data_IF_123622956575
#
_entry.id   IF_123622956575
#
_cell.length_a   1.000
_cell.length_b   1.000
_cell.length_c   1.000
_cell.angle_alpha   90.00
_cell.angle_beta   90.00
_cell.angle_gamma   90.00
#
_symmetry.space_group_name_H-M   'P 1'
#
loop_
_entity.id
_entity.type
_entity.pdbx_description
1 polymer ?
#
# COMPACT_ATOMS: atom_id res chain seq x y z
N UNK A 1 6.75 21.19 -3.97
CA UNK A 1 7.33 19.96 -2.88
C UNK A 1 5.96 18.89 -2.38
N UNK A 2 5.79 17.84 -3.05
CA UNK A 2 4.17 17.25 -2.71
C UNK A 2 4.39 16.21 -1.42
N UNK A 3 3.49 16.94 -0.31
CA UNK A 3 2.60 16.38 0.56
C UNK A 3 1.65 15.85 -0.19
N UNK A 4 0.91 14.47 0.29
CA UNK A 4 -0.20 14.15 -0.38
C UNK A 4 -0.47 13.00 0.47
N UNK A 5 -1.44 12.54 -0.23
CA UNK A 5 -1.92 10.75 0.54
C UNK A 5 -1.76 9.87 -0.50
N UNK A 6 -1.14 9.11 -0.34
CA UNK A 6 -1.29 7.85 -0.74
C UNK A 6 -2.36 6.61 -0.65
N UNK A 7 -3.23 6.17 -1.53
CA UNK A 7 -4.30 5.11 -1.18
C UNK A 7 -3.55 3.70 -2.31
N UNK A 8 -3.34 3.09 -1.30
CA UNK A 8 -3.05 1.47 -1.89
C UNK A 8 -4.59 0.49 -1.82
N UNK A 9 -5.00 0.28 -3.27
CA UNK A 9 -5.84 -0.24 -3.21
C UNK A 9 -5.86 -2.19 -3.29
N UNK A 10 -5.74 -2.58 -2.15
CA UNK A 10 -5.70 -4.36 -2.13
C UNK A 10 -6.39 -4.91 -2.50
N UNK A 11 -6.56 -5.51 -3.74
CA UNK A 11 -7.82 -5.81 -4.69
C UNK A 11 -7.95 -7.81 -4.21
N UNK A 12 -6.92 -8.47 -4.81
CA UNK A 12 -6.97 -9.77 -4.87
C UNK A 12 -6.26 -10.49 -5.20
N UNK A 13 -4.89 -11.39 -4.28
CA UNK A 13 -4.00 -12.25 -4.69
C UNK A 13 -4.35 -13.23 -5.21
N UNK A 14 -3.46 -14.21 -6.11
CA UNK A 14 -3.70 -15.61 -7.04
C UNK A 14 -2.07 -16.06 -6.90
N UNK A 15 -2.38 -17.68 -6.98
CA UNK A 15 -1.20 -18.39 -7.22
C UNK A 15 -0.10 -18.49 -5.60
N UNK A 16 -0.97 -17.67 -4.44
CA UNK A 16 -0.05 -18.02 -3.46
C UNK A 16 0.34 -19.25 -3.21
N UNK A 17 1.76 -19.70 -3.78
CA UNK A 17 2.24 -20.70 -3.51
C UNK A 17 3.19 -21.35 -2.38
N UNK A 18 2.52 -21.61 -1.21
CA UNK A 18 2.44 -21.67 -0.35
C UNK A 18 3.48 -22.89 0.18
N UNK A 19 4.35 -22.82 1.01
CA UNK A 19 5.91 -24.28 0.86
C UNK A 19 5.01 -25.00 1.39
N UNK A 20 4.00 -25.06 2.26
CA UNK A 20 3.03 -25.92 2.91
C UNK A 20 1.65 -26.66 1.85
N UNK A 21 2.71 -26.89 0.84
CA UNK A 21 1.98 -27.85 0.10
C UNK A 21 2.65 -29.55 0.67
N UNK A 22 2.96 -29.25 2.30
CA UNK A 22 3.09 -30.13 2.91
C UNK A 22 2.67 -30.28 4.18
N UNK A 23 1.24 -30.14 3.85
CA UNK A 23 0.20 -31.14 4.40
C UNK A 23 -0.04 -32.30 3.05
N UNK A 24 0.73 -32.96 2.81
CA UNK A 24 0.94 -34.54 2.00
C UNK A 24 1.58 -35.91 2.84
N UNK A 25 1.30 -35.47 4.29
CA UNK A 25 1.35 -36.35 5.07
C UNK A 25 0.00 -36.42 5.86
N UNK A 26 -1.49 -36.49 6.00
CA UNK A 26 -2.30 -36.08 6.32
C UNK A 26 -3.95 -36.67 5.68
N UNK A 27 -3.82 -37.38 5.03
CA UNK A 27 -5.15 -37.51 4.32
C UNK A 27 -6.51 -37.62 5.01
N UNK A 28 -6.24 -36.71 6.11
CA UNK A 28 -7.49 -36.37 7.08
C UNK A 28 -7.88 -35.27 7.25
N UNK A 29 -7.07 -34.27 6.74
CA UNK A 29 -7.80 -32.69 6.31
C UNK A 29 -8.23 -32.34 5.37
N UNK A 30 -9.49 -31.25 5.16
CA UNK A 30 -10.11 -30.75 3.86
C UNK A 30 -8.76 -29.74 3.55
N UNK A 31 -8.79 -29.49 2.60
CA UNK A 31 -7.81 -28.80 1.47
C UNK A 31 -7.13 -27.86 2.53
N UNK A 32 -6.07 -27.96 2.49
CA UNK A 32 -5.27 -26.71 3.76
C UNK A 32 -5.64 -24.99 3.49
N UNK A 33 -6.54 -24.93 4.78
CA UNK A 33 -7.31 -23.66 5.18
C UNK A 33 -5.85 -22.85 5.19
N UNK A 34 -5.32 -21.71 4.51
CA UNK A 34 -4.41 -20.59 4.75
C UNK A 34 -5.32 -19.44 4.70
N UNK A 35 -5.26 -18.93 5.84
CA UNK A 35 -5.62 -17.58 6.14
C UNK A 35 -4.85 -16.20 5.72
N UNK A 36 -4.46 -15.82 4.92
CA UNK A 36 -3.55 -14.84 4.19
C UNK A 36 -4.11 -13.47 4.59
N UNK A 37 -3.05 -13.05 5.07
CA UNK A 37 -3.95 -11.56 5.22
C UNK A 37 -2.30 -10.66 4.71
N UNK A 38 -2.62 -8.80 4.51
CA UNK A 38 -1.06 -8.43 3.83
C UNK A 38 -1.11 -7.00 4.90
N UNK A 39 0.29 -7.33 5.29
CA UNK A 39 1.45 -5.83 5.45
C UNK A 39 1.51 -5.19 4.80
N UNK A 40 1.02 -3.98 4.52
CA UNK A 40 1.31 -2.75 3.62
C UNK A 40 2.05 -1.86 4.63
N UNK A 41 3.34 -1.85 4.19
CA UNK A 41 4.34 -0.90 4.73
C UNK A 41 4.36 0.19 3.74
N UNK A 42 4.79 1.77 4.15
CA UNK A 42 4.87 2.42 3.38
C UNK A 42 6.05 3.73 4.66
N UNK A 43 7.34 3.33 4.32
CA UNK A 43 8.09 4.37 4.83
C UNK A 43 7.55 4.05 6.22
N UNK A 44 7.50 4.64 7.92
CA UNK A 44 7.19 4.20 8.97
C UNK A 44 6.07 3.67 9.27
N UNK A 45 4.94 4.06 8.05
CA UNK A 45 3.86 3.74 8.54
C UNK A 45 3.29 2.17 7.81
N UNK A 46 2.70 0.96 8.95
CA UNK A 46 2.16 0.47 8.70
C UNK A 46 1.06 -0.20 8.53
N UNK A 47 0.36 -0.86 7.56
CA UNK A 47 -1.27 -1.01 8.04
C UNK A 47 -1.12 -2.88 7.72
N UNK A 48 -2.32 -2.97 8.04
CA UNK A 48 -2.94 -4.43 8.00
C UNK A 48 -4.03 -4.67 7.47
N UNK A 49 -4.10 -5.52 6.59
CA UNK A 49 -5.47 -6.13 6.08
C UNK A 49 -6.08 -7.13 6.87
N UNK A 50 -7.31 -6.94 6.83
CA UNK A 50 -8.58 -8.06 6.92
C UNK A 50 -7.72 -9.67 6.78
N UNK A 51 -7.91 -10.93 7.69
CA UNK A 51 -7.56 -11.95 7.51
C UNK A 51 -8.58 -12.78 6.23
N UNK A 52 -8.05 -12.95 5.37
CA UNK A 52 -9.06 -13.94 4.17
C UNK A 52 -9.02 -15.07 4.30
N UNK A 53 -10.29 -15.06 5.55
CA UNK A 53 -10.35 -16.58 5.85
C UNK A 53 -11.35 -17.00 5.22
N UNK A 54 -11.12 -18.67 4.85
CA UNK A 54 -11.69 -19.55 4.31
C UNK A 54 -11.92 -19.42 2.48
N UNK A 55 -10.71 -18.67 2.52
CA UNK A 55 -10.41 -17.70 0.21
C UNK A 55 -9.10 -19.06 -0.19
N UNK A 56 -8.64 -19.81 0.84
CA UNK A 56 -7.23 -20.63 0.36
C UNK A 56 -6.32 -19.58 -0.42
N UNK A 57 -6.27 -20.39 -1.69
CA UNK A 57 -4.84 -19.82 -2.24
C UNK A 57 -5.34 -18.42 -3.41
N UNK A 58 -6.57 -18.01 -3.50
CA UNK A 58 -7.03 -16.58 -3.86
C UNK A 58 -8.26 -15.78 -3.53
N UNK A 59 -6.66 -15.19 -2.28
CA UNK A 59 -7.62 -14.34 -1.56
C UNK A 59 -8.00 -13.25 -2.16
N UNK A 60 -9.29 -11.90 -1.70
CA UNK A 60 -9.86 -11.16 -1.97
C UNK A 60 -10.25 -10.40 -0.67
N UNK A 61 -9.47 -9.30 -0.83
CA UNK A 61 -9.57 -8.24 0.32
C UNK A 61 -10.35 -7.03 0.00
N UNK A 62 -10.26 -6.53 -1.13
CA UNK A 62 -10.96 -5.55 -1.77
C UNK A 62 -10.84 -4.36 -0.55
N UNK A 63 -9.49 -3.63 0.10
CA UNK A 63 -9.63 -2.84 1.20
C UNK A 63 -8.52 -1.50 0.86
N UNK A 64 -8.74 -0.65 0.89
CA UNK A 64 -7.82 0.45 0.65
C UNK A 64 -7.49 1.44 1.70
N UNK A 65 -6.01 1.48 1.96
CA UNK A 65 -5.17 1.77 2.72
C UNK A 65 -4.78 3.35 2.80
N UNK A 66 -4.60 3.97 3.86
CA UNK A 66 -4.26 5.90 3.23
C UNK A 66 -2.88 6.13 4.01
N UNK A 67 -1.77 6.58 3.29
CA UNK A 67 -0.65 6.71 3.84
C UNK A 67 -0.40 8.31 3.56
N UNK A 68 -0.14 8.96 4.51
CA UNK A 68 0.09 10.14 4.67
C UNK A 68 1.46 10.60 4.52
N UNK A 69 1.81 11.74 3.16
CA UNK A 69 3.20 11.99 2.98
C UNK A 69 3.17 13.55 3.41
N UNK A 70 4.16 13.15 4.09
CA UNK A 70 4.28 14.84 5.28
C UNK A 70 5.69 15.68 4.46
N UNK A 71 6.52 14.63 4.08
CA UNK A 71 7.90 15.07 3.56
C UNK A 71 8.00 15.67 2.20
N UNK A 72 9.34 16.10 1.61
CA UNK A 72 9.36 16.87 0.59
C UNK A 72 9.87 15.41 0.01
N UNK A 73 9.19 15.31 -0.89
CA UNK A 73 9.51 13.90 -1.65
C UNK A 73 10.15 13.78 -2.86
N UNK A 74 11.57 15.48 -2.66
CA UNK A 74 12.21 15.16 -3.99
C UNK A 74 13.67 14.08 -4.05
N UNK A 75 13.61 13.91 -3.41
CA UNK A 75 15.26 13.26 -2.82
C UNK A 75 15.11 11.85 -2.58
N UNK A 76 13.86 11.17 -1.92
CA UNK A 76 13.89 9.69 -1.30
C UNK A 76 13.35 9.06 -2.09
N UNK A 77 14.02 7.54 -2.48
CA UNK A 77 12.99 6.49 -2.97
C UNK A 77 11.64 6.00 -2.21
N UNK A 78 10.61 6.32 -2.93
CA UNK A 78 9.42 6.16 -2.18
C UNK A 78 8.94 4.58 -3.00
N UNK A 79 9.01 3.29 -1.83
CA UNK A 79 9.23 2.13 -2.07
C UNK A 79 7.81 2.01 -1.08
N UNK A 80 6.59 0.92 -1.68
CA UNK A 80 6.22 0.50 -0.76
C UNK A 80 6.08 -1.06 -0.97
N UNK A 81 6.49 -1.74 0.17
CA UNK A 81 6.02 -2.82 0.65
C UNK A 81 4.99 -3.82 1.02
N UNK A 82 4.42 -4.74 0.35
CA UNK A 82 3.45 -5.55 0.52
C UNK A 82 4.24 -6.79 1.12
N UNK A 83 3.91 -7.43 2.43
CA UNK A 83 3.97 -8.70 2.96
C UNK A 83 2.81 -9.62 3.12
N UNK A 84 2.95 -10.74 2.25
CA UNK A 84 1.85 -11.47 2.65
C UNK A 84 2.18 -12.35 3.86
N UNK A 85 1.62 -12.78 4.81
CA UNK A 85 1.71 -13.87 6.20
C UNK A 85 -0.02 -14.42 5.92
N UNK A 86 0.81 -15.76 6.29
CA UNK A 86 -0.43 -16.63 6.89
C UNK A 86 -1.06 -16.45 8.55
N UNK A 87 -2.16 -16.38 8.22
CA UNK A 87 -2.59 -16.18 9.87
C UNK A 87 -2.98 -17.79 10.28
N UNK A 88 -1.90 -17.76 11.47
CA UNK A 88 -2.51 -19.14 12.25
C UNK A 88 -2.73 -19.28 13.43
N UNK A 89 -3.91 -19.83 13.74
CA UNK A 89 -4.15 -20.15 14.73
C UNK A 89 -3.89 -20.66 16.42
N UNK A 90 -2.69 -21.18 15.82
CA UNK A 90 -2.08 -21.97 16.99
C UNK A 90 -0.70 -22.11 17.19
N UNK A 91 0.02 -21.82 15.20
CA UNK A 91 1.68 -21.53 14.90
C UNK A 91 1.71 -20.16 15.23
N UNK A 92 3.60 -19.40 14.86
CA UNK A 92 3.77 -18.40 14.84
C UNK A 92 3.15 -18.28 12.85
N UNK A 93 2.77 -16.93 12.92
CA UNK A 93 2.21 -16.51 11.36
C UNK A 93 3.30 -17.10 10.57
N UNK A 94 2.84 -17.61 9.15
CA UNK A 94 4.07 -17.96 8.56
C UNK A 94 4.45 -16.92 7.13
N UNK A 95 5.24 -16.21 6.77
CA UNK A 95 5.93 -15.80 5.97
C UNK A 95 5.53 -16.33 4.58
N UNK A 96 4.28 -15.80 3.61
CA UNK A 96 3.94 -16.04 2.53
C UNK A 96 4.73 -15.68 1.40
N UNK A 97 5.19 -14.40 1.25
CA UNK A 97 5.86 -13.77 0.86
C UNK A 97 6.36 -11.93 0.19
N UNK A 98 7.08 -11.25 -0.07
CA UNK A 98 7.07 -10.22 -0.10
C UNK A 98 6.85 -9.22 -1.50
N UNK A 99 5.79 -8.25 -1.75
CA UNK A 99 6.18 -7.84 -2.83
C UNK A 99 6.85 -6.17 -2.77
N UNK A 100 7.27 -5.59 -3.60
CA UNK A 100 7.90 -4.36 -3.39
C UNK A 100 7.15 -3.40 -4.84
N UNK A 101 6.99 -2.11 -4.66
CA UNK A 101 6.38 -1.59 -5.50
C UNK A 101 6.71 -0.14 -5.41
N UNK A 102 8.19 0.12 -6.37
CA UNK A 102 8.47 1.50 -6.58
C UNK A 102 7.38 2.55 -6.76
N UNK A 103 6.88 3.41 -6.11
CA UNK A 103 5.89 4.52 -6.06
C UNK A 103 6.30 5.92 -6.13
N UNK A 104 7.51 5.86 -6.44
CA UNK A 104 8.83 7.30 -6.71
C UNK A 104 7.76 8.17 -7.72
N UNK A 105 7.55 7.41 -8.98
CA UNK A 105 7.06 8.14 -9.86
C UNK A 105 5.83 8.67 -10.56
N UNK A 106 4.39 7.61 -9.68
CA UNK A 106 3.33 8.05 -9.12
C UNK A 106 3.32 9.16 -8.04
N UNK A 107 4.03 9.00 -6.92
CA UNK A 107 4.17 10.72 -6.22
C UNK A 107 4.58 11.75 -7.00
N UNK A 108 5.80 11.69 -7.98
CA UNK A 108 6.41 12.70 -8.77
C UNK A 108 4.92 13.74 -9.53
N UNK A 109 4.79 12.40 -10.58
CA UNK A 109 3.73 13.02 -11.50
C UNK A 109 2.54 13.62 -10.57
N UNK A 110 2.04 12.89 -9.22
CA UNK A 110 1.31 13.31 -8.84
C UNK A 110 1.04 14.35 -8.01
N UNK A 111 2.49 14.78 -7.35
CA UNK A 111 2.77 16.05 -6.96
C UNK A 111 2.94 17.22 -8.16
N UNK A 112 3.16 17.07 -9.30
CA UNK A 112 2.83 18.24 -10.26
C UNK A 112 1.91 18.15 -11.13
N UNK A 113 1.12 17.05 -11.27
CA UNK A 113 -0.14 17.52 -12.15
C UNK A 113 -1.14 17.36 -10.82
N UNK A 114 -1.45 17.39 -9.50
CA UNK A 114 -1.90 17.32 -8.52
C UNK A 114 -2.47 16.12 -8.23
N UNK A 115 -2.59 15.00 -8.78
CA UNK A 115 -3.15 13.02 -9.19
C UNK A 115 -3.14 12.88 -9.68
N UNK A 116 -2.04 11.22 -9.62
CA UNK A 116 -2.04 10.57 -10.22
C UNK A 116 -2.77 9.30 -9.53
N UNK A 117 -3.05 8.54 -10.51
CA UNK A 117 -3.64 7.19 -10.30
C UNK A 117 -2.83 5.79 -11.47
N UNK A 118 -2.72 4.52 -10.94
CA UNK A 118 -2.63 3.62 -11.33
C UNK A 118 -3.56 2.60 -11.00
N UNK A 119 -3.91 2.07 -12.32
CA UNK A 119 -4.91 0.80 -12.08
C UNK A 119 -4.38 -0.45 -11.02
N UNK A 120 -5.14 -0.86 -10.90
CA UNK A 120 -4.67 -2.32 -10.37
C UNK A 120 -4.02 -2.92 -11.37
N UNK A 121 -3.00 -3.27 -10.78
CA UNK A 121 -1.61 -3.84 -11.47
C UNK A 121 -1.18 -4.81 -10.59
N UNK A 122 -0.91 -6.09 -10.97
CA UNK A 122 -0.23 -7.59 -10.74
C UNK A 122 1.32 -7.05 -10.36
N UNK A 123 1.40 -7.60 -9.12
CA UNK A 123 3.29 -7.70 -8.86
C UNK A 123 3.28 -8.90 -8.14
N UNK A 124 4.56 -9.40 -8.89
CA UNK A 124 5.09 -10.87 -8.37
C UNK A 124 5.34 -10.51 -7.07
N UNK A 125 4.78 -11.40 -6.22
CA UNK A 125 5.47 -12.12 -4.74
C UNK A 125 6.47 -12.76 -4.95
N UNK A 126 7.45 -12.06 -4.09
CA UNK A 126 8.36 -13.18 -3.72
C UNK A 126 9.15 -13.57 -2.40
N UNK A 127 9.59 -14.95 -2.31
CA UNK A 127 9.73 -15.25 -1.25
C UNK A 127 11.50 -14.49 -0.72
N UNK A 128 12.10 -14.56 0.54
CA UNK A 128 13.48 -14.18 0.71
C UNK A 128 14.47 -14.57 -0.04
N UNK A 129 14.30 -16.10 -0.62
CA UNK A 129 15.03 -16.37 -2.09
C UNK A 129 15.13 -16.14 -3.30
N UNK A 130 14.15 -15.34 -3.25
CA UNK A 130 13.90 -14.85 -4.93
C UNK A 130 13.09 -15.55 -5.48
N UNK A 131 12.40 -16.37 -4.76
CA UNK A 131 11.36 -17.81 -5.71
C UNK A 131 10.14 -16.90 -5.57
N UNK A 132 10.01 -17.42 -7.06
CA UNK A 132 8.22 -16.68 -7.18
C UNK A 132 7.07 -17.65 -6.61
N UNK A 133 6.06 -16.68 -5.68
CA UNK A 133 5.23 -16.86 -4.59
C UNK A 133 4.12 -16.40 -5.01
N UNK A 134 3.88 -16.25 -6.53
CA UNK A 134 2.49 -16.15 -6.85
C UNK A 134 2.64 -14.45 -7.41
N UNK A 135 1.03 -14.48 -7.28
CA UNK A 135 1.09 -12.50 -7.72
C UNK A 135 -0.14 -12.00 -6.79
N UNK A 136 0.13 -10.75 -6.68
CA UNK A 136 -1.22 -9.70 -5.80
C UNK A 136 -1.47 -8.74 -6.87
N UNK A 137 -2.34 -8.53 -6.83
CA UNK A 137 -2.96 -7.32 -7.35
C UNK A 137 -3.47 -5.82 -6.69
N UNK A 138 -2.74 -4.99 -7.11
CA UNK A 138 -2.57 -3.68 -6.08
C UNK A 138 -2.94 -2.09 -7.07
N UNK A 139 -3.97 -1.93 -6.53
CA UNK A 139 -3.68 -0.78 -7.51
C UNK A 139 -3.29 0.44 -6.32
N UNK A 140 -2.51 1.82 -7.22
CA UNK A 140 -1.94 3.14 -6.09
C UNK A 140 -2.28 4.32 -6.59
N UNK A 141 -2.66 5.22 -5.81
CA UNK A 141 -3.52 6.45 -6.32
C UNK A 141 -2.72 7.45 -5.02
N UNK A 142 -2.04 8.56 -5.71
CA UNK A 142 -1.56 9.65 -5.11
C UNK A 142 -1.94 10.89 -5.41
N UNK A 143 -2.52 11.52 -4.26
CA UNK A 143 -3.64 12.98 -4.18
C UNK A 143 -2.33 13.95 -3.56
N UNK A 144 -2.08 15.07 -4.72
CA UNK A 144 -1.56 15.78 -3.97
C UNK A 144 -2.38 16.69 -3.18
N UNK A 145 -1.77 17.33 -1.26
CA UNK A 145 -2.47 17.64 -1.01
C UNK A 145 -2.72 19.30 -1.59
N UNK A 146 -3.52 19.70 -1.83
CA UNK A 146 -3.80 21.60 -1.81
C UNK A 146 -3.38 22.28 -0.58
N UNK A 147 -2.29 23.01 -0.97
CA UNK A 147 -1.80 23.92 0.09
C UNK A 147 -3.48 24.88 0.08
N UNK A 148 -3.82 24.84 0.81
CA UNK A 148 -4.89 25.81 1.63
C UNK A 148 -3.93 27.09 1.74
N UNK A 149 -3.56 27.55 1.21
CA UNK A 149 -2.81 29.26 1.56
C UNK A 149 -3.68 29.58 1.99
N UNK A 150 -4.20 29.36 3.75
CA UNK A 150 -4.36 30.62 4.24
C UNK A 150 -4.10 32.23 4.37
N UNK A 151 -4.66 32.56 2.86
CA UNK A 151 -4.48 33.76 2.89
C UNK A 151 -4.54 34.80 3.68
N UNK A 152 -3.04 35.19 4.68
CA UNK A 152 -2.88 36.43 5.37
C UNK A 152 -3.49 37.86 4.99
N UNK A 153 -4.64 37.94 4.92
CA UNK A 153 -4.94 39.06 4.84
C UNK A 153 -3.95 40.26 5.83
N UNK A 154 -3.01 40.76 5.49
CA UNK A 154 -2.30 41.63 5.89
C UNK A 154 -2.16 43.07 5.08
N UNK A 155 -2.51 43.82 5.56
CA UNK A 155 -2.40 45.15 5.41
C UNK A 155 -3.20 46.16 4.04
N UNK A 156 -4.02 46.60 4.48
CA UNK A 156 -4.70 47.90 4.23
C UNK A 156 -4.15 49.24 4.44
N UNK A 157 -3.06 49.42 4.33
CA UNK A 157 -2.20 50.82 4.54
C UNK A 157 -3.28 51.46 4.10
N UNK A 158 -4.29 51.98 4.88
CA UNK A 158 -4.75 53.42 4.17
C UNK A 158 -4.25 54.77 4.30
N UNK A 159 -2.97 55.33 3.35
CA UNK A 159 -2.30 56.56 3.56
C UNK A 159 -3.78 57.17 2.78
N UNK A 160 -3.81 58.48 3.84
CA UNK A 160 -4.57 59.38 2.71
C UNK A 160 -4.03 60.77 3.51
N UNK A 161 -2.99 61.68 3.02
CA UNK A 161 -3.14 62.73 3.48
C UNK A 161 -4.56 63.43 2.72
N UNK A 162 -4.11 64.08 3.64
CA UNK A 162 -4.81 65.79 3.51
C UNK A 162 -6.57 66.42 2.71
N UNK A 163 -7.64 67.11 3.35
CA UNK A 163 -7.09 68.62 3.11
C UNK A 163 -8.59 68.63 3.89
N UNK A 164 -8.32 70.13 4.73
CA UNK A 164 -9.43 70.84 5.33
C UNK A 164 -9.71 70.58 7.03
#
# INVERSE_FOLDING_TARGET
MGKGVLEVHLVDARGLSGSDFLVLASPLLPAGKIDPYVIVQYRSQERKSSVARDQGRNPCWNEVFKFQINSSAASAQHKLILRIMDHDHFSSDDFLGEATIDVTDIISLGAEHGSYHMNAAKHTVVLADSTYHGEIKVGITFTAAQVEEDDEEIGGWRHRSFNE
#
